data_IF_759352490877
#
_entry.id   IF_759352490877
#
_cell.length_a   1.000
_cell.length_b   1.000
_cell.length_c   1.000
_cell.angle_alpha   90.00
_cell.angle_beta   90.00
_cell.angle_gamma   90.00
#
_symmetry.space_group_name_H-M   'P 1'
#
loop_
_entity.id
_entity.type
_entity.pdbx_description
1 polymer ?
#
# COMPACT_ATOMS: atom_id res chain seq x y z
N UNK A 1 34.85 -25.53 -17.43
CA UNK A 1 33.75 -24.97 -18.11
C UNK A 1 32.60 -25.26 -16.23
N UNK A 2 32.70 -24.17 -15.76
CA UNK A 2 31.15 -24.27 -14.65
C UNK A 2 29.80 -24.61 -15.50
N UNK A 3 29.81 -26.00 -14.76
CA UNK A 3 28.71 -26.70 -15.20
C UNK A 3 27.23 -26.46 -14.20
N UNK A 4 28.01 -25.60 -13.54
CA UNK A 4 26.58 -25.05 -11.99
C UNK A 4 26.59 -23.90 -11.59
N UNK A 5 25.61 -23.48 -11.59
CA UNK A 5 25.07 -22.04 -10.89
C UNK A 5 24.95 -21.76 -9.23
N UNK A 6 25.52 -21.43 -8.56
CA UNK A 6 25.25 -21.20 -7.54
C UNK A 6 24.06 -20.05 -6.52
N UNK A 7 22.46 -20.55 -6.76
CA UNK A 7 21.62 -19.81 -6.13
C UNK A 7 20.92 -19.87 -5.04
N UNK A 8 20.05 -18.75 -4.49
CA UNK A 8 20.01 -18.46 -2.97
C UNK A 8 18.73 -18.97 -2.84
N UNK A 9 18.08 -20.35 -1.92
CA UNK A 9 17.07 -20.58 -1.65
C UNK A 9 15.81 -19.81 -1.60
N UNK A 10 16.19 -18.35 -0.52
CA UNK A 10 15.17 -17.36 -0.48
C UNK A 10 15.04 -17.01 -1.66
N UNK A 11 15.59 -16.48 -2.52
CA UNK A 11 15.49 -16.01 -3.84
C UNK A 11 14.29 -17.04 -4.70
N UNK A 12 14.54 -18.17 -4.48
CA UNK A 12 13.67 -19.23 -5.45
C UNK A 12 12.00 -19.21 -4.55
N UNK A 13 11.84 -19.15 -3.78
CA UNK A 13 10.90 -19.23 -2.90
C UNK A 13 10.09 -17.61 -2.77
N UNK A 14 10.95 -16.13 -2.94
CA UNK A 14 10.19 -15.07 -2.75
C UNK A 14 9.88 -14.83 -4.44
N UNK A 15 10.65 -15.68 -5.66
CA UNK A 15 9.89 -15.40 -6.84
C UNK A 15 8.88 -16.20 -6.90
N UNK A 16 8.68 -17.41 -6.49
CA UNK A 16 7.52 -18.37 -6.55
C UNK A 16 6.72 -17.44 -5.88
N UNK A 17 6.80 -17.38 -4.88
CA UNK A 17 5.29 -16.42 -3.84
C UNK A 17 5.33 -15.65 -4.77
N UNK A 18 6.15 -14.10 -5.29
CA UNK A 18 5.67 -13.22 -6.47
C UNK A 18 5.07 -14.06 -7.14
N UNK A 19 5.08 -14.92 -7.99
CA UNK A 19 4.42 -15.27 -9.32
C UNK A 19 3.11 -15.61 -8.73
N UNK A 20 2.58 -15.92 -7.53
CA UNK A 20 0.93 -16.76 -7.26
C UNK A 20 1.50 -18.34 -7.61
N UNK A 21 2.50 -18.89 -7.31
CA UNK A 21 2.55 -20.56 -7.76
C UNK A 21 2.48 -21.52 -6.81
N UNK A 22 2.43 -22.00 -6.42
CA UNK A 22 1.92 -23.22 -5.53
C UNK A 22 3.61 -24.00 -5.89
N UNK A 23 4.28 -24.83 -4.66
CA UNK A 23 5.34 -25.58 -5.20
C UNK A 23 4.54 -26.87 -6.00
N UNK A 24 3.66 -27.44 -6.01
CA UNK A 24 3.30 -28.22 -7.21
C UNK A 24 3.50 -27.62 -8.44
N UNK A 25 2.88 -26.30 -8.61
CA UNK A 25 2.97 -25.92 -10.41
C UNK A 25 4.11 -25.89 -10.28
N UNK A 26 4.79 -25.38 -9.38
CA UNK A 26 6.46 -25.11 -9.93
C UNK A 26 7.54 -26.31 -10.38
N UNK A 27 7.16 -27.01 -9.38
CA UNK A 27 7.61 -28.92 -9.65
C UNK A 27 7.57 -29.36 -10.70
N UNK A 28 6.37 -29.44 -11.19
CA UNK A 28 5.49 -30.18 -12.18
C UNK A 28 6.07 -29.42 -13.85
N UNK A 29 6.11 -27.92 -13.46
CA UNK A 29 7.07 -27.62 -14.29
C UNK A 29 8.53 -27.48 -14.91
N UNK A 30 8.95 -28.04 -13.83
CA UNK A 30 10.37 -28.28 -13.86
C UNK A 30 10.69 -29.38 -13.95
N UNK A 31 9.55 -30.54 -13.13
CA UNK A 31 10.14 -31.67 -13.67
C UNK A 31 10.64 -32.31 -12.42
N UNK A 32 10.54 -31.82 -11.08
CA UNK A 32 11.34 -31.84 -9.66
C UNK A 32 10.38 -32.56 -8.87
N UNK A 33 10.92 -33.68 -7.72
CA UNK A 33 10.37 -33.88 -6.86
C UNK A 33 9.97 -32.74 -6.06
N UNK A 34 9.44 -32.80 -5.00
CA UNK A 34 8.66 -31.71 -3.77
C UNK A 34 10.05 -31.66 -2.89
N UNK A 35 10.40 -33.02 -2.63
CA UNK A 35 11.87 -32.96 -1.51
C UNK A 35 12.70 -31.84 -2.26
N UNK A 36 12.59 -31.93 -3.80
CA UNK A 36 14.22 -31.24 -4.39
C UNK A 36 13.45 -29.67 -3.95
N UNK A 37 12.31 -29.10 -4.55
CA UNK A 37 12.28 -27.66 -4.33
C UNK A 37 12.05 -27.49 -2.85
N UNK A 38 11.09 -27.93 -2.13
CA UNK A 38 11.48 -28.10 -0.68
C UNK A 38 13.00 -27.65 0.27
N UNK A 39 13.69 -28.50 -0.27
CA UNK A 39 15.24 -28.52 0.00
C UNK A 39 15.92 -27.20 -0.49
N UNK A 40 15.72 -26.96 -1.63
CA UNK A 40 16.01 -25.36 -2.70
C UNK A 40 15.79 -23.97 -1.67
N UNK A 41 13.86 -24.57 -1.40
CA UNK A 41 14.23 -23.08 -0.87
C UNK A 41 14.16 -22.53 0.29
N UNK A 42 14.42 -23.56 1.13
CA UNK A 42 15.10 -23.55 2.67
C UNK A 42 16.69 -23.43 2.96
N UNK A 43 17.37 -23.79 1.57
CA UNK A 43 18.92 -23.81 1.55
C UNK A 43 19.13 -22.12 1.47
N UNK A 44 20.44 -22.04 1.97
CA UNK A 44 21.07 -20.69 2.18
C UNK A 44 21.56 -20.45 0.78
N UNK A 45 22.06 -21.70 -0.01
CA UNK A 45 22.74 -21.75 -1.05
C UNK A 45 22.66 -23.05 -1.67
N UNK A 46 22.54 -23.37 -2.96
CA UNK A 46 22.57 -24.24 -3.81
C UNK A 46 23.22 -24.70 -4.91
N UNK A 47 24.29 -25.19 -5.19
CA UNK A 47 24.87 -25.56 -7.14
C UNK A 47 23.28 -25.73 -7.49
N UNK A 48 23.22 -25.81 -8.76
CA UNK A 48 22.38 -25.89 -9.76
C UNK A 48 22.93 -26.16 -10.97
N UNK A 49 22.53 -27.39 -11.62
CA UNK A 49 23.13 -27.27 -13.29
C UNK A 49 22.53 -26.54 -13.90
N UNK A 50 23.36 -25.72 -15.20
CA UNK A 50 23.42 -24.94 -16.17
C UNK A 50 21.58 -25.54 -16.09
N UNK A 51 21.75 -26.01 -16.85
CA UNK A 51 20.09 -26.63 -17.87
C UNK A 51 19.16 -26.31 -16.56
N UNK A 52 19.01 -26.43 -15.43
CA UNK A 52 17.85 -26.52 -14.25
C UNK A 52 18.07 -25.21 -14.12
N UNK A 53 19.33 -24.27 -14.19
CA UNK A 53 18.58 -22.81 -13.86
C UNK A 53 18.13 -22.29 -14.62
N UNK A 54 18.00 -22.50 -15.66
CA UNK A 54 17.87 -21.66 -16.72
C UNK A 54 16.31 -22.32 -17.13
N UNK A 55 15.68 -23.34 -16.94
CA UNK A 55 14.14 -23.42 -16.78
C UNK A 55 13.63 -22.88 -15.66
N UNK A 56 14.45 -22.43 -14.13
CA UNK A 56 13.60 -22.23 -13.26
C UNK A 56 13.61 -20.63 -13.62
N UNK A 57 14.82 -19.92 -14.09
CA UNK A 57 14.58 -18.76 -14.16
C UNK A 57 13.23 -18.30 -15.69
N UNK A 58 13.02 -19.67 -16.35
CA UNK A 58 12.30 -19.27 -17.51
C UNK A 58 10.40 -19.65 -16.94
N UNK A 59 10.16 -20.17 -15.69
CA UNK A 59 9.50 -20.56 -15.63
C UNK A 59 8.51 -19.58 -14.26
N UNK A 60 9.86 -19.13 -13.92
CA UNK A 60 9.73 -17.71 -12.48
C UNK A 60 9.52 -16.28 -12.97
N UNK A 61 10.16 -16.33 -14.37
CA UNK A 61 10.58 -15.18 -14.98
C UNK A 61 10.56 -13.82 -14.08
N UNK A 62 11.88 -14.42 -13.51
CA UNK A 62 12.66 -13.47 -12.52
C UNK A 62 14.43 -13.59 -13.71
N UNK A 63 14.98 -12.22 -13.70
CA UNK A 63 16.15 -12.35 -14.07
C UNK A 63 17.10 -12.92 -13.87
N UNK A 64 17.81 -13.83 -14.47
CA UNK A 64 18.83 -14.66 -13.40
C UNK A 64 20.12 -14.27 -12.56
N UNK A 65 20.61 -12.93 -12.43
CA UNK A 65 20.96 -11.91 -11.80
C UNK A 65 20.00 -11.92 -10.47
N UNK A 66 18.71 -12.03 -10.14
CA UNK A 66 18.04 -12.30 -8.87
C UNK A 66 18.45 -13.05 -8.40
N UNK A 67 18.23 -14.89 -8.84
CA UNK A 67 18.79 -15.74 -8.58
C UNK A 67 20.00 -16.38 -7.81
N UNK A 68 21.12 -15.50 -8.01
CA UNK A 68 22.46 -15.30 -8.08
C UNK A 68 22.87 -13.98 -6.95
N UNK A 69 21.93 -13.33 -6.66
CA UNK A 69 22.59 -12.32 -5.69
C UNK A 69 22.10 -12.44 -4.23
N UNK A 70 22.60 -12.43 -3.89
CA UNK A 70 21.89 -12.65 -2.07
C UNK A 70 20.57 -11.87 -1.67
N UNK A 71 20.35 -12.18 -0.73
CA UNK A 71 18.82 -11.69 -0.19
C UNK A 71 19.60 -10.67 1.10
N UNK A 72 19.30 -9.37 0.69
CA UNK A 72 19.67 -8.57 1.97
C UNK A 72 18.50 -8.39 3.01
N UNK A 73 17.30 -7.97 2.43
CA UNK A 73 16.32 -7.60 3.47
C UNK A 73 15.66 -9.22 3.63
N UNK A 74 15.00 -9.01 5.23
CA UNK A 74 14.10 -10.10 5.52
C UNK A 74 13.42 -10.03 6.50
N UNK A 75 12.02 -10.11 5.88
CA UNK A 75 10.89 -9.98 6.92
C UNK A 75 10.18 -11.10 6.72
N UNK A 76 9.68 -11.61 7.89
CA UNK A 76 9.09 -12.46 8.49
C UNK A 76 7.27 -12.53 8.36
N UNK A 77 6.60 -13.70 8.60
CA UNK A 77 5.06 -12.88 8.48
C UNK A 77 5.04 -12.35 10.08
N UNK A 78 5.79 -12.69 10.96
CA UNK A 78 5.31 -12.36 12.67
C UNK A 78 5.63 -10.76 12.68
N UNK A 79 6.80 -10.08 11.85
CA UNK A 79 7.54 -8.57 11.76
C UNK A 79 6.40 -7.63 10.81
N UNK A 80 5.45 -8.39 10.43
CA UNK A 80 4.11 -7.50 9.79
C UNK A 80 3.29 -6.78 11.24
N UNK A 81 3.36 -5.31 11.46
CA UNK A 81 2.87 -4.88 12.26
C UNK A 81 1.19 -4.69 11.20
N UNK A 82 0.08 -5.87 11.51
CA UNK A 82 -1.42 -5.59 11.48
C UNK A 82 -2.40 -6.41 12.19
N UNK A 83 -3.39 -6.70 12.41
CA UNK A 83 -3.88 -7.69 13.17
C UNK A 83 -4.88 -8.33 11.88
N UNK A 84 -3.74 -9.14 11.38
CA UNK A 84 -4.30 -10.38 10.77
C UNK A 84 -5.89 -10.57 10.79
N UNK A 85 -7.09 -10.85 10.02
CA UNK A 85 -8.67 -10.92 10.14
C UNK A 85 -8.35 -12.40 10.34
N UNK A 86 -9.37 -13.35 10.71
CA UNK A 86 -9.89 -14.61 10.50
C UNK A 86 -9.68 -15.16 9.27
N UNK A 87 -9.67 -14.53 8.27
CA UNK A 87 -9.91 -15.18 6.82
C UNK A 87 -8.49 -14.48 5.95
N UNK A 88 -7.82 -14.08 6.83
CA UNK A 88 -6.42 -14.16 5.86
C UNK A 88 -6.10 -15.57 6.02
N UNK A 89 -5.17 -15.67 4.83
CA UNK A 89 -4.39 -16.94 4.31
C UNK A 89 -2.99 -17.13 4.67
N UNK A 90 -2.12 -17.95 5.36
CA UNK A 90 -0.90 -18.23 5.61
C UNK A 90 -0.41 -17.73 4.21
N UNK A 91 -0.46 -18.20 3.25
CA UNK A 91 -0.14 -17.91 1.70
C UNK A 91 -0.34 -16.53 1.44
N UNK A 92 -1.21 -15.29 1.97
CA UNK A 92 -1.80 -14.17 1.91
C UNK A 92 -0.54 -13.74 2.79
N UNK A 93 -0.35 -14.10 4.29
CA UNK A 93 0.61 -13.54 5.05
C UNK A 93 2.04 -13.03 4.00
N UNK A 94 2.29 -14.74 3.69
CA UNK A 94 3.74 -15.12 3.26
C UNK A 94 4.06 -14.26 1.70
N UNK A 95 2.70 -14.35 1.01
CA UNK A 95 2.92 -12.99 0.00
C UNK A 95 3.81 -11.29 0.39
N UNK A 96 2.68 -11.25 1.65
CA UNK A 96 2.75 -9.63 2.11
C UNK A 96 4.21 -9.45 2.52
N UNK A 97 4.72 -10.37 3.57
CA UNK A 97 5.95 -10.35 3.79
C UNK A 97 7.10 -10.51 3.11
N UNK A 98 7.10 -11.20 1.91
CA UNK A 98 8.14 -11.54 1.15
C UNK A 98 8.07 -10.31 -0.09
N UNK A 99 6.95 -9.57 -0.64
CA UNK A 99 7.00 -8.09 -1.18
C UNK A 99 7.43 -7.04 -0.21
N UNK A 100 7.13 -6.79 1.11
CA UNK A 100 7.61 -6.07 1.62
C UNK A 100 9.61 -6.28 1.66
N UNK A 101 10.14 -7.63 2.09
CA UNK A 101 10.91 -7.67 2.18
C UNK A 101 11.91 -7.29 0.73
N UNK A 102 11.13 -7.49 -0.72
CA UNK A 102 11.94 -7.00 -1.50
C UNK A 102 11.31 -5.19 -2.17
N UNK A 103 10.64 -5.34 -1.27
CA UNK A 103 10.32 -3.16 -1.31
C UNK A 103 11.76 -3.15 -0.49
N UNK A 104 12.11 -3.85 0.47
CA UNK A 104 12.98 -3.14 1.44
C UNK A 104 14.43 -3.33 0.89
N UNK A 105 14.55 -4.31 0.07
CA UNK A 105 15.81 -4.58 -0.84
C UNK A 105 16.26 -3.20 -2.31
N UNK A 106 14.64 -3.13 -2.71
CA UNK A 106 14.61 -2.24 -4.09
C UNK A 106 15.09 -0.91 -3.19
N UNK A 107 14.82 -0.43 -1.87
CA UNK A 107 14.67 0.75 -1.12
C UNK A 107 16.64 0.78 -0.89
N UNK A 108 16.50 -0.15 -0.29
CA UNK A 108 18.80 -0.50 -0.11
C UNK A 108 19.02 0.15 -1.83
N UNK A 109 18.83 -0.34 -2.47
CA UNK A 109 19.64 -0.56 -3.80
C UNK A 109 19.32 1.21 -4.39
N UNK A 110 17.91 1.79 -3.99
CA UNK A 110 17.84 3.57 -4.18
C UNK A 110 18.59 4.03 -3.21
N UNK A 111 18.70 3.91 -1.93
CA UNK A 111 19.62 4.32 -1.25
C UNK A 111 20.94 4.64 -1.34
N UNK A 112 21.61 3.06 -1.94
CA UNK A 112 22.45 3.44 -2.19
C UNK A 112 23.07 4.39 -4.00
N UNK A 113 22.46 4.91 -4.33
CA UNK A 113 22.25 5.59 -5.36
C UNK A 113 22.07 6.77 -4.82
N UNK A 114 21.37 7.21 -3.96
CA UNK A 114 20.89 8.40 -3.81
C UNK A 114 20.27 8.18 -2.03
N UNK A 115 20.99 8.91 -0.83
CA UNK A 115 20.61 8.56 0.18
C UNK A 115 18.80 8.59 0.43
N UNK A 116 18.03 8.27 0.76
CA UNK A 116 16.97 8.76 1.20
C UNK A 116 16.82 9.16 2.56
N UNK A 117 15.59 10.09 2.80
CA UNK A 117 15.10 10.95 3.87
C UNK A 117 15.73 9.89 4.97
N UNK A 118 16.08 10.93 5.74
CA UNK A 118 16.40 10.66 7.48
C UNK A 118 15.05 9.97 8.03
N UNK A 119 15.02 9.27 8.91
CA UNK A 119 13.80 8.74 10.09
C UNK A 119 13.82 9.54 10.61
N UNK A 120 12.93 10.12 10.68
CA UNK A 120 12.27 11.09 11.63
C UNK A 120 11.09 10.80 12.70
N UNK A 121 10.58 9.16 12.80
CA UNK A 121 10.06 8.64 13.74
C UNK A 121 10.72 8.86 14.93
N UNK A 122 9.83 9.43 16.15
CA UNK A 122 10.47 9.39 17.69
C UNK A 122 10.80 7.87 18.50
N UNK A 123 11.46 7.86 19.02
CA UNK A 123 11.83 6.56 19.87
C UNK A 123 10.76 6.97 21.30
N UNK A 124 9.87 6.18 21.42
CA UNK A 124 9.14 6.57 23.01
C UNK A 124 9.20 5.26 23.76
N UNK A 125 9.09 5.83 25.01
CA UNK A 125 9.05 4.69 26.22
C UNK A 125 7.51 3.96 25.88
N UNK A 126 7.58 2.64 26.21
CA UNK A 126 6.62 1.48 25.86
C UNK A 126 5.09 2.40 26.42
N UNK A 127 5.29 2.58 27.21
CA UNK A 127 4.02 3.42 28.71
C UNK A 127 3.57 4.79 27.86
N UNK A 128 4.01 5.47 26.81
CA UNK A 128 3.98 6.68 26.44
C UNK A 128 2.08 6.72 26.26
N UNK A 129 1.63 7.65 26.61
CA UNK A 129 0.36 7.81 26.24
C UNK A 129 -0.02 7.94 24.62
N UNK A 130 -1.38 7.45 24.06
CA UNK A 130 -1.03 7.61 22.48
C UNK A 130 -1.43 9.17 22.23
N UNK A 131 -1.91 10.16 22.89
CA UNK A 131 -1.94 11.59 22.93
C UNK A 131 -0.57 12.40 22.70
N UNK A 132 0.42 11.89 23.97
CA UNK A 132 1.50 12.75 23.64
C UNK A 132 2.51 11.75 23.04
N UNK A 133 2.19 10.36 21.89
CA UNK A 133 2.79 9.93 20.64
C UNK A 133 2.45 10.40 20.07
N UNK A 134 1.23 10.88 19.92
CA UNK A 134 0.68 11.79 18.73
C UNK A 134 1.22 13.25 18.39
N UNK A 135 1.17 13.28 19.40
CA UNK A 135 1.84 15.02 19.82
C UNK A 135 3.69 14.92 19.71
N UNK A 136 4.19 14.22 20.16
CA UNK A 136 5.79 13.87 19.62
C UNK A 136 6.12 13.48 18.17
N UNK A 137 5.00 12.97 17.74
CA UNK A 137 5.11 12.80 15.80
C UNK A 137 4.80 14.09 15.36
N UNK A 138 3.88 15.22 15.68
CA UNK A 138 4.09 16.44 15.17
C UNK A 138 5.07 16.92 15.38
N UNK A 139 5.40 16.97 16.56
CA UNK A 139 6.85 17.87 17.20
C UNK A 139 7.98 17.77 16.07
N UNK A 140 8.27 16.30 16.14
CA UNK A 140 9.27 15.17 15.34
C UNK A 140 9.21 15.69 13.64
N UNK A 141 7.99 16.14 12.98
CA UNK A 141 7.76 16.03 11.67
C UNK A 141 7.56 18.05 11.26
N UNK A 142 7.64 18.34 12.49
CA UNK A 142 7.99 19.99 12.41
C UNK A 142 6.43 21.04 12.04
N UNK A 143 6.09 19.85 12.54
CA UNK A 143 4.14 20.56 12.53
C UNK A 143 3.71 21.28 13.88
N UNK A 144 2.55 22.28 13.37
CA UNK A 144 2.22 23.02 14.42
C UNK A 144 1.04 21.97 14.88
N UNK A 145 0.68 21.81 16.29
CA UNK A 145 0.33 21.19 17.12
C UNK A 145 -0.95 21.75 16.58
N UNK A 146 -1.49 23.34 16.34
CA UNK A 146 -2.74 23.76 16.25
C UNK A 146 -3.76 23.51 14.76
N UNK A 147 -2.63 23.47 13.86
CA UNK A 147 -3.15 23.35 12.17
C UNK A 147 -3.58 22.21 11.54
N UNK A 148 -4.11 22.02 10.91
CA UNK A 148 -4.64 21.16 10.00
C UNK A 148 -3.11 20.17 9.07
N UNK A 149 -3.02 18.90 8.91
CA UNK A 149 -2.52 18.78 8.06
C UNK A 149 -2.32 18.75 6.85
N UNK A 150 -1.98 19.36 5.94
CA UNK A 150 -2.46 19.57 4.54
C UNK A 150 -2.02 18.26 3.44
N UNK A 151 -1.04 17.54 3.47
CA UNK A 151 -0.79 16.56 2.79
C UNK A 151 -0.04 15.82 3.74
N UNK A 152 -0.65 14.99 4.46
CA UNK A 152 -0.32 13.71 5.02
C UNK A 152 0.63 12.94 4.75
N UNK A 153 0.51 12.29 3.32
CA UNK A 153 1.24 11.41 2.29
C UNK A 153 2.79 11.91 2.77
N UNK A 154 2.84 13.51 2.30
CA UNK A 154 4.17 13.85 1.99
C UNK A 154 5.09 14.45 3.20
N UNK A 155 4.40 14.49 4.45
CA UNK A 155 5.00 14.83 5.57
C UNK A 155 5.40 13.22 5.79
N UNK A 156 4.88 11.94 5.94
CA UNK A 156 5.36 10.46 5.83
C UNK A 156 6.06 10.19 5.37
N UNK A 157 6.19 10.22 3.78
CA UNK A 157 7.35 10.20 3.08
C UNK A 157 8.95 11.13 3.44
N UNK A 158 8.87 12.45 3.42
CA UNK A 158 9.63 13.59 4.03
C UNK A 158 10.21 12.96 5.49
N UNK A 159 9.23 12.44 6.37
CA UNK A 159 10.36 12.10 7.91
C UNK A 159 10.70 10.34 7.11
N UNK A 160 10.77 10.17 6.29
CA UNK A 160 11.71 8.70 6.29
C UNK A 160 11.06 7.52 5.99
N UNK A 161 9.58 7.55 6.14
CA UNK A 161 8.87 6.18 6.10
C UNK A 161 8.50 6.18 4.72
N UNK A 162 8.63 5.15 4.09
CA UNK A 162 8.65 4.73 2.48
C UNK A 162 6.82 4.94 2.46
N UNK A 163 5.92 4.80 1.29
CA UNK A 163 4.61 4.52 1.24
C UNK A 163 4.62 3.71 -0.55
N UNK A 164 4.18 2.28 -0.13
CA UNK A 164 3.81 1.98 -1.42
C UNK A 164 2.28 1.31 -1.78
N UNK A 165 1.84 1.38 -2.48
CA UNK A 165 0.46 1.51 -3.18
C UNK A 165 0.03 0.03 -3.71
N UNK A 166 -0.56 -0.80 -3.28
CA UNK A 166 -0.45 -1.94 -3.82
C UNK A 166 -2.12 -1.80 -4.50
N UNK A 167 -2.11 -1.94 -5.70
CA UNK A 167 -2.74 -2.36 -6.69
C UNK A 167 -3.98 -3.19 -6.66
N UNK A 168 -5.44 -3.28 -6.38
CA UNK A 168 -5.94 -4.34 -6.33
C UNK A 168 -5.84 -5.18 -7.67
N UNK A 169 -4.79 -5.08 -8.59
CA UNK A 169 -5.39 -6.08 -10.05
C UNK A 169 -3.83 -5.95 -10.54
N UNK A 170 -3.06 -7.24 -10.09
CA UNK A 170 -2.32 -7.76 -11.21
C UNK A 170 -2.49 -8.96 -11.49
N UNK A 171 -2.29 -9.65 -12.30
CA UNK A 171 -2.87 -11.05 -13.03
C UNK A 171 -2.18 -12.03 -12.37
N UNK A 172 -1.08 -11.62 -11.12
CA UNK A 172 -0.27 -12.60 -10.16
C UNK A 172 -1.14 -12.40 -8.81
N UNK A 173 -1.48 -11.22 -8.48
CA UNK A 173 -2.58 -11.01 -6.98
C UNK A 173 -3.75 -11.18 -6.97
N UNK A 174 -4.22 -11.35 -8.32
CA UNK A 174 -5.82 -11.86 -8.39
C UNK A 174 -6.13 -12.97 -7.97
N UNK A 175 -5.02 -13.96 -7.97
CA UNK A 175 -5.31 -15.63 -7.45
C UNK A 175 -5.22 -15.69 -6.11
N UNK A 176 -4.15 -14.94 -5.66
CA UNK A 176 -4.43 -15.11 -3.87
C UNK A 176 -5.44 -13.96 -3.03
N UNK A 177 -5.81 -12.76 -3.48
CA UNK A 177 -6.70 -11.92 -2.72
C UNK A 177 -8.16 -11.85 -3.08
N UNK A 178 -8.35 -12.79 -3.28
CA UNK A 178 -10.12 -13.09 -4.02
C UNK A 178 -10.66 -11.39 -4.07
N UNK A 179 -11.29 -11.42 -5.52
CA UNK A 179 -11.83 -9.88 -5.60
C UNK A 179 -13.32 -10.37 -5.06
N UNK A 180 -13.51 -10.13 -3.47
CA UNK A 180 -14.33 -9.34 -2.99
C UNK A 180 -14.94 -8.11 -3.14
N UNK A 181 -15.63 -7.52 -3.76
CA UNK A 181 -16.52 -6.14 -3.45
C UNK A 181 -16.68 -6.05 -2.41
N UNK A 182 -16.70 -5.71 -1.48
CA UNK A 182 -16.67 -5.33 -0.24
C UNK A 182 -17.54 -3.81 -0.07
N UNK A 183 -18.62 -4.05 -0.20
CA UNK A 183 -19.50 -3.03 0.06
C UNK A 183 -20.01 -3.34 1.17
N UNK A 184 -19.42 -2.44 2.18
CA UNK A 184 -19.99 -2.24 3.42
C UNK A 184 -20.18 -3.24 5.07
N UNK A 185 -19.01 -3.77 4.81
CA UNK A 185 -18.41 -4.91 6.02
C UNK A 185 -17.29 -4.61 6.07
N UNK A 186 -16.75 -3.87 7.10
CA UNK A 186 -15.42 -3.46 7.35
C UNK A 186 -14.21 -4.23 7.12
N UNK A 187 -13.46 -3.30 6.38
CA UNK A 187 -12.27 -3.30 5.36
C UNK A 187 -11.52 -3.82 5.93
N UNK A 188 -11.25 -5.70 6.17
CA UNK A 188 -10.46 -5.83 7.15
C UNK A 188 -8.56 -5.73 7.07
N UNK A 189 -8.41 -5.44 6.12
CA UNK A 189 -6.94 -4.82 5.76
C UNK A 189 -6.75 -3.72 4.72
N UNK A 190 -6.44 -2.40 4.69
CA UNK A 190 -6.25 -1.24 3.89
C UNK A 190 -5.11 -1.19 4.23
N UNK A 191 -4.13 -1.89 4.70
CA UNK A 191 -2.85 -1.58 4.76
C UNK A 191 -1.94 -2.14 5.70
N UNK A 192 -0.59 -2.27 6.01
CA UNK A 192 0.04 -2.34 7.09
C UNK A 192 1.60 -2.28 7.11
N UNK A 193 2.37 -2.13 8.30
CA UNK A 193 3.59 -1.07 8.40
C UNK A 193 4.72 -2.53 8.73
N UNK A 194 5.75 -2.04 8.30
CA UNK A 194 7.19 -3.05 9.30
C UNK A 194 8.24 -2.23 8.66
N UNK A 195 9.01 -3.02 9.39
CA UNK A 195 10.60 -2.21 9.03
C UNK A 195 11.71 -3.09 8.32
N UNK A 196 12.01 -2.45 7.39
CA UNK A 196 12.53 -2.78 6.55
C UNK A 196 14.41 -2.92 5.93
N UNK A 197 14.84 -3.48 5.18
CA UNK A 197 16.45 -3.03 4.56
C UNK A 197 17.22 -4.23 5.71
N UNK A 198 18.37 -3.89 5.25
CA UNK A 198 19.76 -4.85 5.87
C UNK A 198 19.32 -4.89 7.30
N UNK A 199 19.31 -4.24 8.23
CA UNK A 199 19.39 -4.00 10.01
C UNK A 199 17.95 -3.24 10.34
N UNK A 200 17.00 -3.73 9.49
CA UNK A 200 15.20 -3.19 9.89
C UNK A 200 15.42 -2.19 10.21
N UNK A 201 15.65 -1.08 9.98
CA UNK A 201 15.46 0.17 10.26
C UNK A 201 14.82 1.42 9.54
N UNK A 202 14.32 0.94 8.09
CA UNK A 202 13.13 1.58 7.84
C UNK A 202 12.37 1.53 7.85
N UNK A 203 11.11 2.36 8.27
CA UNK A 203 9.85 2.17 8.08
C UNK A 203 9.46 2.02 6.61
N UNK A 204 8.49 1.22 6.51
CA UNK A 204 7.49 0.58 5.05
C UNK A 204 6.22 0.84 5.65
N UNK A 205 5.55 1.65 5.00
CA UNK A 205 3.95 1.30 4.80
C UNK A 205 3.85 0.97 3.41
N UNK A 206 2.82 -0.39 3.33
CA UNK A 206 2.01 -0.77 2.47
C UNK A 206 0.26 -0.56 2.16
N UNK A 207 0.17 0.50 1.42
CA UNK A 207 -1.42 0.22 1.63
C UNK A 207 -2.26 -0.25 0.37
N UNK A 208 -3.47 -0.36 0.34
CA UNK A 208 -4.32 -0.69 -0.73
C UNK A 208 -4.79 0.49 -1.60
N UNK A 209 -4.66 0.16 -2.50
CA UNK A 209 -5.39 1.67 -3.19
C UNK A 209 -6.63 1.91 -2.73
N UNK A 210 -7.24 3.39 -2.18
CA UNK A 210 -8.43 3.56 -2.00
C UNK A 210 -8.73 4.67 -2.73
N UNK A 211 -9.83 5.06 -3.24
CA UNK A 211 -10.66 6.15 -3.91
C UNK A 211 -11.06 7.23 -2.99
N UNK A 212 -10.68 7.24 -1.37
CA UNK A 212 -11.02 7.75 -0.39
C UNK A 212 -9.80 8.87 0.04
N UNK A 213 -9.99 9.92 0.05
CA UNK A 213 -9.19 10.75 0.79
C UNK A 213 -8.99 10.78 2.19
N UNK A 214 -9.90 10.78 2.74
CA UNK A 214 -9.91 10.81 4.47
C UNK A 214 -9.59 9.16 4.84
N UNK A 215 -10.13 8.15 4.09
CA UNK A 215 -9.59 6.66 4.62
C UNK A 215 -7.99 6.71 4.16
N UNK A 216 -7.66 6.91 3.27
CA UNK A 216 -6.32 7.07 3.04
C UNK A 216 -5.24 7.54 3.94
N UNK A 217 -6.12 8.95 4.43
CA UNK A 217 -5.36 9.81 5.49
C UNK A 217 -4.89 8.53 6.21
N UNK A 218 -6.18 8.20 6.96
CA UNK A 218 -6.52 7.66 8.46
C UNK A 218 -5.73 5.96 8.38
N UNK A 219 -6.06 5.27 6.99
CA UNK A 219 -4.76 4.62 6.85
C UNK A 219 -3.31 4.38 7.70
N UNK A 220 -2.91 5.97 6.36
CA UNK A 220 -1.63 6.39 6.80
C UNK A 220 -1.20 6.50 8.12
N UNK A 221 -2.24 7.42 8.39
CA UNK A 221 -1.51 8.10 10.07
C UNK A 221 -1.79 6.76 11.56
N UNK A 222 -2.97 5.49 10.47
CA UNK A 222 -3.09 4.66 11.59
C UNK A 222 -1.55 3.64 11.62
N UNK A 223 -1.25 3.40 10.40
CA UNK A 223 0.10 2.18 10.18
C UNK A 223 1.19 3.55 10.70
N UNK A 224 1.43 4.68 10.79
CA UNK A 224 2.49 5.12 11.54
C UNK A 224 2.00 5.27 13.31
N UNK A 225 0.74 5.21 13.31
CA UNK A 225 0.65 4.75 15.05
C UNK A 225 0.90 3.43 15.33
N UNK A 226 1.15 2.11 14.66
CA UNK A 226 1.90 1.15 15.03
C UNK A 226 3.11 0.92 14.47
N UNK A 227 3.92 1.69 13.79
CA UNK A 227 5.24 2.02 13.65
C UNK A 227 6.09 2.26 14.84
N UNK A 228 4.98 3.48 15.68
CA UNK A 228 5.73 4.93 17.08
C UNK A 228 4.88 3.74 18.18
N UNK A 229 4.25 3.38 18.20
CA UNK A 229 3.78 2.67 19.42
C UNK A 229 3.75 1.42 19.53
N UNK A 230 3.82 0.44 19.02
CA UNK A 230 4.08 -1.02 18.37
C UNK A 230 5.63 -1.63 18.08
N UNK A 231 6.21 -2.43 19.33
CA UNK A 231 7.32 -3.00 18.70
C UNK A 231 7.02 -4.11 17.90
N UNK A 232 8.38 -4.70 16.85
CA UNK A 232 7.82 -6.05 16.09
C UNK A 232 7.12 -6.94 16.93
N UNK A 233 5.79 -7.48 16.32
CA UNK A 233 4.76 -8.68 17.19
C UNK A 233 3.92 -9.28 17.41
N UNK A 234 3.16 -9.86 17.57
CA UNK A 234 1.58 -10.04 17.04
C UNK A 234 0.76 -8.85 17.84
N UNK A 235 0.02 -8.10 16.59
CA UNK A 235 -0.59 -6.96 16.86
C UNK A 235 -1.92 -7.22 17.44
N UNK A 236 -2.03 -6.70 19.26
CA UNK A 236 -3.65 -7.18 19.97
C UNK A 236 -4.52 -6.50 19.33
N UNK A 237 -5.79 -6.50 19.62
CA UNK A 237 -6.82 -6.02 19.48
C UNK A 237 -6.56 -4.33 20.55
N UNK A 238 -6.31 -4.15 21.61
CA UNK A 238 -5.78 -2.64 22.18
C UNK A 238 -4.31 -2.48 21.61
N UNK A 239 -3.58 -2.88 20.67
CA UNK A 239 -2.72 -2.33 19.93
C UNK A 239 -3.43 -1.60 18.71
N UNK A 240 -4.72 -2.23 18.20
CA UNK A 240 -5.24 -2.02 16.65
C UNK A 240 -6.44 -0.57 17.53
N UNK A 241 -6.36 -0.23 18.54
CA UNK A 241 -7.46 0.91 19.36
C UNK A 241 -6.42 1.27 19.49
N UNK A 242 -5.37 1.66 19.99
CA UNK A 242 -4.52 2.43 20.32
C UNK A 242 -3.97 2.75 19.10
N UNK A 243 -3.29 2.59 17.94
CA UNK A 243 -3.06 2.70 16.53
C UNK A 243 -4.41 4.20 15.89
N UNK A 244 -5.64 3.23 16.06
CA UNK A 244 -6.98 3.98 15.67
C UNK A 244 -6.89 5.61 16.41
N UNK A 245 -6.72 5.50 17.89
CA UNK A 245 -6.81 6.82 18.66
C UNK A 245 -5.68 7.55 18.14
N UNK A 246 -4.38 6.97 18.15
CA UNK A 246 -3.32 8.00 17.29
C UNK A 246 -3.59 8.46 15.83
N UNK A 247 -4.56 7.40 15.12
CA UNK A 247 -4.37 8.12 14.13
C UNK A 247 -5.34 9.34 14.25
N UNK A 248 -6.17 9.30 14.67
CA UNK A 248 -7.39 10.16 15.07
C UNK A 248 -6.59 11.33 15.68
N UNK A 249 -6.00 11.38 16.34
CA UNK A 249 -5.30 12.26 17.65
C UNK A 249 -4.02 12.94 16.82
N UNK A 250 -3.31 12.37 15.92
CA UNK A 250 -2.34 12.76 14.93
C UNK A 250 -3.39 13.56 13.76
N UNK A 251 -3.98 13.46 13.01
CA UNK A 251 -4.87 13.86 12.38
C UNK A 251 -5.59 15.13 13.20
N UNK A 252 -6.20 15.36 14.19
CA UNK A 252 -7.19 16.20 14.77
C UNK A 252 -6.82 15.87 16.16
N UNK A 253 -6.01 16.68 16.57
CA UNK A 253 -5.62 16.78 17.87
C UNK A 253 -7.16 17.12 19.05
N UNK A 254 -7.37 16.10 20.05
CA UNK A 254 -8.63 16.80 20.75
C UNK A 254 -8.60 17.99 21.78
N UNK A 255 -7.49 18.40 22.22
CA UNK A 255 -7.19 19.28 22.82
C UNK A 255 -7.67 20.97 22.02
N UNK A 256 -7.06 20.64 20.78
CA UNK A 256 -7.56 21.48 19.50
C UNK A 256 -8.75 21.41 19.14
N UNK A 257 -9.64 20.52 18.72
CA UNK A 257 -11.30 20.51 18.58
C UNK A 257 -12.11 20.65 19.69
N UNK A 258 -11.44 20.73 20.85
CA UNK A 258 -12.62 20.81 21.87
C UNK A 258 -12.98 22.47 22.04
N UNK A 259 -11.92 23.41 21.27
CA UNK A 259 -12.32 24.92 20.78
C UNK A 259 -13.48 25.02 19.75
N UNK A 260 -13.38 24.40 19.05
CA UNK A 260 -14.25 24.29 17.79
C UNK A 260 -15.61 23.53 18.03
N UNK A 261 -15.37 22.96 18.25
CA UNK A 261 -16.87 21.33 18.63
C UNK A 261 -17.64 21.63 19.97
N UNK A 262 -19.46 22.11 19.82
CA UNK A 262 -20.24 22.12 20.82
C UNK A 262 -20.06 20.73 21.36
N UNK A 263 -20.69 20.84 22.75
CA UNK A 263 -20.80 19.59 23.55
C UNK A 263 -21.91 18.75 23.32
N UNK A 264 -22.86 19.28 22.00
CA UNK A 264 -23.52 18.56 21.22
C UNK A 264 -24.06 18.73 20.32
N UNK A 265 -22.90 18.67 19.36
CA UNK A 265 -23.20 19.08 17.99
C UNK A 265 -23.66 18.01 16.95
N UNK A 266 -24.58 18.75 15.93
CA UNK A 266 -25.19 17.67 14.87
C UNK A 266 -24.34 17.66 13.69
N UNK A 267 -24.72 16.43 13.39
CA UNK A 267 -23.86 15.65 11.84
C UNK A 267 -23.96 17.22 10.71
N UNK A 268 -24.43 18.19 10.92
CA UNK A 268 -24.25 19.10 10.12
C UNK A 268 -22.97 19.67 10.90
N UNK A 269 -22.97 20.53 11.72
CA UNK A 269 -22.06 21.44 12.40
C UNK A 269 -20.81 20.71 12.39
N UNK A 270 -20.47 19.19 12.46
CA UNK A 270 -19.63 18.51 12.10
C UNK A 270 -19.07 18.36 10.61
N UNK A 271 -19.43 18.76 9.44
CA UNK A 271 -19.73 18.76 8.55
C UNK A 271 -17.88 19.66 8.18
N UNK A 272 -17.66 21.33 8.79
CA UNK A 272 -16.93 21.76 8.65
C UNK A 272 -15.73 21.26 8.86
N UNK A 273 -15.87 20.75 10.41
CA UNK A 273 -14.43 19.87 11.20
C UNK A 273 -14.31 18.89 10.30
N UNK A 274 -15.01 18.41 9.97
CA UNK A 274 -14.16 17.29 9.21
C UNK A 274 -13.60 17.68 7.93
N UNK A 275 -13.69 18.56 6.82
CA UNK A 275 -13.09 19.29 6.34
C UNK A 275 -11.77 19.63 6.56
N UNK A 276 -11.71 20.47 7.57
CA UNK A 276 -10.72 21.25 7.96
C UNK A 276 -9.78 20.11 8.31
N UNK A 277 -9.88 18.78 9.27
CA UNK A 277 -8.91 18.34 9.45
C UNK A 277 -8.42 17.26 8.60
N UNK A 278 -9.56 17.11 7.59
CA UNK A 278 -9.40 15.36 6.60
C UNK A 278 -9.38 14.22 7.00
N UNK A 279 -10.61 14.55 7.96
CA UNK A 279 -11.16 13.04 8.83
C UNK A 279 -11.91 12.79 8.32
N UNK A 280 -12.74 11.59 8.31
CA UNK A 280 -14.10 11.03 7.84
C UNK A 280 -15.03 11.55 9.49
N UNK A 281 -16.28 11.63 9.16
CA UNK A 281 -17.04 11.56 9.95
C UNK A 281 -17.50 10.77 10.99
N UNK A 282 -17.52 9.68 10.33
CA UNK A 282 -17.50 8.57 11.27
C UNK A 282 -16.32 8.37 12.41
N UNK A 283 -14.73 9.00 11.84
CA UNK A 283 -13.43 8.64 12.49
C UNK A 283 -13.86 10.07 13.81
N UNK A 284 -14.39 11.38 13.22
CA UNK A 284 -14.01 12.23 14.25
C UNK A 284 -15.17 12.11 15.25
N UNK A 285 -16.61 11.22 14.75
CA UNK A 285 -17.61 11.21 16.07
C UNK A 285 -16.80 10.19 17.35
N UNK A 286 -16.35 9.23 16.67
CA UNK A 286 -15.45 8.19 17.57
C UNK A 286 -14.52 8.55 18.28
N UNK A 287 -13.49 9.39 17.59
CA UNK A 287 -12.82 10.51 18.16
C UNK A 287 -13.17 11.08 19.49
N UNK A 288 -13.81 12.24 19.29
CA UNK A 288 -14.37 13.11 20.15
C UNK A 288 -15.26 11.95 21.16
N UNK A 289 -16.02 10.75 20.95
CA UNK A 289 -16.72 10.49 22.03
C UNK A 289 -15.27 9.59 22.59
N UNK A 290 -13.86 9.25 22.69
CA UNK A 290 -12.74 8.63 22.97
C UNK A 290 -12.02 9.42 23.94
N UNK A 291 -12.29 10.96 23.00
CA UNK A 291 -11.55 12.01 24.09
C UNK A 291 -12.44 12.63 25.15
N UNK A 292 -13.79 12.06 25.15
CA UNK A 292 -14.54 12.61 26.41
C UNK A 292 -14.93 14.09 25.73
N UNK A 293 -15.14 14.26 24.62
CA UNK A 293 -15.64 15.70 23.91
C UNK A 293 -17.05 15.16 23.75
N UNK A 294 -17.89 14.23 23.92
CA UNK A 294 -18.87 13.30 23.36
C UNK A 294 -19.51 12.54 24.37
N UNK A 295 -20.85 12.99 24.95
CA UNK A 295 -21.63 11.66 25.82
C UNK A 295 -21.60 10.44 24.76
N UNK A 296 -21.50 9.08 26.10
CA UNK A 296 -21.77 8.08 25.18
C UNK A 296 -23.25 8.28 24.44
N UNK A 297 -24.34 8.98 24.99
CA UNK A 297 -25.49 8.91 24.68
C UNK A 297 -25.61 9.85 23.23
N UNK A 298 -25.25 10.86 23.14
CA UNK A 298 -24.30 11.66 21.98
C UNK A 298 -24.04 10.76 20.83
N UNK A 299 -23.08 10.12 21.41
CA UNK A 299 -22.41 8.87 20.07
C UNK A 299 -22.99 8.20 19.56
N UNK A 300 -23.76 7.70 20.46
CA UNK A 300 -25.17 6.72 19.68
C UNK A 300 -26.01 7.20 18.56
N UNK A 301 -26.49 8.55 19.25
CA UNK A 301 -27.57 9.20 18.27
C UNK A 301 -26.95 9.86 17.06
N UNK A 302 -25.51 10.36 17.14
CA UNK A 302 -24.95 10.70 16.21
C UNK A 302 -24.63 9.79 15.20
N UNK A 303 -23.85 8.22 15.67
CA UNK A 303 -23.83 6.89 15.01
C UNK A 303 -24.88 6.86 14.05
N UNK A 304 -26.16 6.48 14.85
CA UNK A 304 -27.81 6.02 14.03
C UNK A 304 -27.56 6.82 13.13
N UNK A 305 -27.78 8.51 13.51
CA UNK A 305 -27.88 9.09 12.24
C UNK A 305 -27.31 9.36 11.12
N UNK A 306 -25.85 9.02 11.24
CA UNK A 306 -24.58 8.34 10.21
C UNK A 306 -25.59 7.61 9.27
N UNK A 307 -25.74 6.32 9.93
CA UNK A 307 -26.14 5.14 8.98
C UNK A 307 -27.89 5.08 8.75
N UNK A 308 -28.75 5.87 9.17
CA UNK A 308 -29.78 6.08 8.70
C UNK A 308 -29.81 7.43 7.06
N UNK A 309 -29.27 8.35 7.48
CA UNK A 309 -29.41 9.52 6.47
C UNK A 309 -28.83 9.27 5.60
N UNK A 310 -29.63 9.31 4.48
CA UNK A 310 -29.46 8.93 2.72
C UNK A 310 -28.44 10.00 2.24
N UNK A 311 -27.14 10.11 1.72
CA UNK A 311 -26.65 10.81 0.89
C UNK A 311 -27.23 11.21 -0.71
N UNK A 312 -27.95 12.11 -1.09
CA UNK A 312 -28.69 12.63 -2.36
C UNK A 312 -28.15 12.47 -3.47
N UNK A 313 -26.94 12.25 -3.23
CA UNK A 313 -25.97 12.39 -4.79
C UNK A 313 -25.37 11.18 -4.86
N UNK A 314 -25.15 9.96 -3.68
CA UNK A 314 -25.33 8.60 -4.29
C UNK A 314 -26.60 7.54 -4.02
N UNK A 315 -27.36 7.94 -3.57
CA UNK A 315 -28.49 7.28 -2.75
C UNK A 315 -27.84 6.47 -2.14
N UNK A 316 -26.81 6.21 -0.95
CA UNK A 316 -26.23 5.59 -0.19
C UNK A 316 -26.19 6.33 0.89
N UNK A 317 -26.12 5.64 1.99
CA UNK A 317 -26.60 6.27 3.43
C UNK A 317 -25.03 7.13 3.97
N UNK A 318 -24.85 8.19 4.91
CA UNK A 318 -23.85 8.89 5.10
C UNK A 318 -22.68 7.80 5.45
N UNK A 319 -22.58 6.97 6.15
CA UNK A 319 -21.86 5.90 6.98
C UNK A 319 -21.00 5.28 5.67
N UNK A 320 -21.85 5.17 4.39
CA UNK A 320 -21.21 4.27 3.35
C UNK A 320 -20.48 5.61 2.54
N UNK A 321 -21.07 6.30 1.86
CA UNK A 321 -20.74 7.44 1.51
C UNK A 321 -21.28 8.92 1.93
N UNK A 322 -19.93 9.64 2.80
CA UNK A 322 -20.37 10.78 3.22
C UNK A 322 -20.02 12.14 2.67
N UNK A 323 -20.97 13.17 2.94
CA UNK A 323 -21.12 14.44 2.30
C UNK A 323 -19.70 15.00 2.07
N UNK A 324 -19.40 15.63 0.35
CA UNK A 324 -18.38 15.93 0.37
C UNK A 324 -16.67 14.94 0.34
N UNK A 325 -17.36 13.76 0.09
CA UNK A 325 -15.85 12.52 0.20
C UNK A 325 -15.37 12.58 -1.11
N UNK A 326 -15.68 13.55 -2.19
CA UNK A 326 -14.85 13.29 -3.28
C UNK A 326 -14.61 15.17 -3.69
N UNK A 327 -14.41 15.91 -2.14
CA UNK A 327 -14.04 17.20 -2.45
C UNK A 327 -12.80 17.70 -2.69
N UNK A 328 -12.06 16.12 -2.43
CA UNK A 328 -10.31 16.39 -2.62
C UNK A 328 -9.66 15.22 -3.38
N UNK A 329 -8.77 15.30 -4.07
CA UNK A 329 -8.46 14.21 -4.71
C UNK A 329 -7.37 13.68 -3.68
N UNK A 330 -7.45 11.77 -3.54
CA UNK A 330 -6.67 11.34 -2.71
C UNK A 330 -5.25 11.14 -2.99
N UNK A 331 -4.56 11.62 -1.62
CA UNK A 331 -3.31 12.00 -1.47
C UNK A 331 -2.24 10.75 -2.12
N UNK A 332 -1.44 10.39 -2.83
CA UNK A 332 -0.58 9.60 -3.41
C UNK A 332 0.69 10.14 -3.04
N UNK A 333 1.89 8.73 -2.63
CA UNK A 333 3.23 8.93 -2.58
C UNK A 333 4.19 9.47 -3.70
N UNK A 334 5.25 9.66 -3.69
CA UNK A 334 6.14 10.26 -4.57
C UNK A 334 7.46 10.00 -4.16
N UNK A 335 8.05 9.48 -2.87
CA UNK A 335 9.31 9.19 -2.70
C UNK A 335 9.62 7.98 -3.69
N UNK A 336 9.58 6.96 -4.19
CA UNK A 336 9.76 5.95 -5.04
C UNK A 336 10.36 6.50 -6.47
N UNK A 337 8.69 7.59 -7.36
CA UNK A 337 9.46 7.93 -8.21
C UNK A 337 10.65 9.10 -8.60
N UNK A 338 10.16 10.01 -7.49
CA UNK A 338 11.43 10.98 -6.94
C UNK A 338 12.98 10.47 -6.92
N UNK A 339 13.01 9.27 -6.38
CA UNK A 339 14.53 8.61 -6.67
C UNK A 339 15.18 7.84 -7.57
N UNK A 340 13.79 7.12 -8.02
CA UNK A 340 14.04 6.58 -9.63
C UNK A 340 14.68 7.84 -10.62
N UNK A 341 13.67 9.14 -10.49
CA UNK A 341 14.24 10.44 -11.43
C UNK A 341 15.63 10.89 -11.06
N UNK A 342 15.85 10.62 -9.96
CA UNK A 342 17.23 11.54 -8.94
C UNK A 342 18.27 10.01 -9.31
N UNK A 343 17.97 8.83 -9.23
CA UNK A 343 19.34 7.64 -9.15
C UNK A 343 19.28 7.05 -10.76
N UNK A 344 17.94 6.96 -11.49
CA UNK A 344 18.30 6.77 -12.99
C UNK A 344 17.42 7.38 -14.06
N UNK A 345 17.21 8.89 -14.16
CA UNK A 345 16.70 9.40 -14.73
C UNK A 345 15.07 8.16 -15.54
N UNK A 346 14.50 7.63 -14.65
CA UNK A 346 13.47 6.89 -14.71
C UNK A 346 12.49 7.51 -14.44
N UNK A 347 10.94 7.84 -15.18
CA UNK A 347 9.98 7.96 -14.59
C UNK A 347 9.31 6.48 -14.61
N UNK A 348 9.56 5.20 -15.29
CA UNK A 348 8.69 4.15 -15.07
C UNK A 348 9.54 2.81 -15.41
N UNK A 349 8.80 1.70 -15.22
CA UNK A 349 9.76 0.82 -14.66
C UNK A 349 10.56 0.22 -15.90
N UNK A 350 10.15 0.18 -17.20
CA UNK A 350 10.67 -0.09 -18.72
C UNK A 350 12.28 0.67 -19.00
N UNK A 351 12.25 2.26 -18.40
CA UNK A 351 13.29 2.84 -18.06
C UNK A 351 14.47 1.93 -17.54
N UNK A 352 13.78 1.58 -16.26
CA UNK A 352 15.31 0.62 -15.63
C UNK A 352 16.05 -0.20 -16.05
N UNK A 353 15.26 -1.02 -17.54
CA UNK A 353 15.83 -1.81 -18.57
C UNK A 353 17.38 -1.92 -18.47
N UNK A 354 17.75 -1.10 -19.05
CA UNK A 354 19.39 -0.85 -19.80
C UNK A 354 20.19 -0.87 -18.10
N UNK A 355 19.79 -0.84 -16.47
CA UNK A 355 20.44 -1.02 -15.79
C UNK A 355 20.68 -2.27 -15.64
N UNK A 356 20.32 -3.17 -16.09
CA UNK A 356 20.56 -4.68 -15.82
C UNK A 356 20.75 -5.32 -13.95
N UNK A 357 19.53 -4.89 -13.46
CA UNK A 357 18.86 -4.79 -11.82
C UNK A 357 18.26 -5.96 -11.66
N UNK A 358 18.59 -6.28 -10.57
CA UNK A 358 17.76 -8.03 -9.84
C UNK A 358 16.52 -7.75 -9.97
N UNK A 359 15.75 -6.94 -10.44
CA UNK A 359 14.24 -6.44 -10.62
C UNK A 359 13.72 -7.05 -11.84
N UNK A 360 12.76 -8.05 -12.14
CA UNK A 360 11.45 -8.03 -13.28
C UNK A 360 10.76 -6.64 -13.24
N UNK A 361 10.64 -6.38 -14.11
CA UNK A 361 9.99 -5.32 -14.81
C UNK A 361 8.61 -5.10 -14.26
N UNK A 362 7.75 -6.16 -13.73
CA UNK A 362 6.57 -6.26 -13.72
C UNK A 362 6.74 -6.02 -11.74
N UNK A 363 7.46 -6.30 -11.06
CA UNK A 363 7.97 -5.94 -9.64
C UNK A 363 7.96 -4.87 -9.19
N UNK A 364 8.69 -3.79 -10.66
CA UNK A 364 9.19 -2.20 -10.40
C UNK A 364 7.96 -1.65 -10.74
N UNK A 365 7.02 -2.12 -11.46
CA UNK A 365 5.63 -1.92 -12.02
C UNK A 365 4.64 -1.84 -10.35
N UNK A 366 4.94 -2.62 -10.06
CA UNK A 366 4.17 -2.26 -8.57
C UNK A 366 4.13 -1.95 -7.54
N UNK A 367 6.49 -1.79 -7.11
CA UNK A 367 6.54 -0.89 -6.31
C UNK A 367 6.14 0.55 -7.00
N UNK A 368 5.96 1.07 -8.28
CA UNK A 368 5.96 1.85 -8.09
C UNK A 368 4.25 2.73 -8.31
N UNK A 369 3.51 1.50 -7.95
CA UNK A 369 2.02 2.25 -8.13
C UNK A 369 1.21 2.63 -7.81
N UNK A 370 0.64 3.94 -7.87
CA UNK A 370 0.31 4.87 -7.16
C UNK A 370 1.25 6.00 -7.08
N UNK A 371 2.16 6.23 -7.16
CA UNK A 371 3.01 7.37 -7.42
C UNK A 371 2.62 8.39 -8.44
N UNK A 372 3.15 9.53 -7.63
CA UNK A 372 2.53 10.45 -8.39
C UNK A 372 3.43 11.21 -8.83
N UNK A 373 3.29 11.86 -10.09
CA UNK A 373 4.12 12.16 -10.98
C UNK A 373 5.44 13.86 -10.43
N UNK A 374 6.66 14.46 -10.76
CA UNK A 374 6.67 16.13 -10.26
C UNK A 374 5.32 16.91 -10.73
N UNK A 375 5.75 17.99 -10.19
CA UNK A 375 4.48 18.71 -10.44
C UNK A 375 5.24 19.63 -12.00
N UNK A 376 4.64 19.64 -13.10
CA UNK A 376 4.75 20.15 -14.52
C UNK A 376 4.54 18.76 -15.40
N UNK A 377 4.63 17.31 -15.32
CA UNK A 377 4.72 16.27 -15.97
C UNK A 377 3.22 15.73 -16.51
N UNK A 378 2.52 16.28 -15.90
CA UNK A 378 0.55 16.49 -16.01
C UNK A 378 0.59 16.84 -17.46
N UNK A 379 1.36 18.41 -16.74
CA UNK A 379 0.59 19.72 -17.87
C UNK A 379 1.18 19.19 -19.62
N UNK A 380 2.08 18.25 -19.60
CA UNK A 380 2.39 18.06 -21.22
C UNK A 380 1.33 17.13 -21.85
N UNK A 381 0.90 16.66 -21.05
CA UNK A 381 -0.56 15.33 -21.65
C UNK A 381 -1.03 15.95 -21.60
N UNK A 382 -1.84 16.95 -21.24
CA UNK A 382 -2.88 17.92 -21.72
C UNK A 382 -2.65 18.17 -23.03
N UNK A 383 -1.64 19.14 -22.94
CA UNK A 383 -1.12 19.98 -24.32
C UNK A 383 -1.67 19.34 -25.63
N UNK A 384 -1.33 18.28 -25.44
CA UNK A 384 -1.34 17.25 -26.71
C UNK A 384 -2.48 16.57 -27.46
N UNK A 385 -3.67 16.95 -26.41
CA UNK A 385 -4.72 16.73 -26.61
C UNK A 385 -5.91 17.67 -27.15
N UNK A 386 -5.46 18.49 -27.40
CA UNK A 386 -6.51 19.99 -27.98
C UNK A 386 -6.14 20.48 -29.19
N UNK A 387 -5.79 19.86 -30.31
CA UNK A 387 -6.08 19.85 -31.90
C UNK A 387 -7.08 19.77 -31.60
N UNK A 388 -7.71 21.43 -32.50
CA UNK A 388 -9.45 21.95 -32.48
C UNK A 388 -9.05 21.22 -34.51
N UNK A 389 -9.87 20.26 -34.51
CA UNK A 389 -10.23 20.49 -35.78
C UNK A 389 -11.47 20.96 -36.33
N UNK A 390 -11.55 21.94 -37.29
CA UNK A 390 -12.17 22.77 -38.16
C UNK A 390 -13.45 21.86 -39.06
N UNK A 391 -14.24 21.64 -39.22
CA UNK A 391 -15.40 20.64 -39.82
C UNK A 391 -15.28 21.44 -41.19
N UNK A 392 -15.01 20.50 -42.11
CA UNK A 392 -15.35 20.67 -43.60
C UNK A 392 -16.65 19.12 -44.35
N UNK A 393 -17.12 19.91 -45.23
CA UNK A 393 -18.23 18.49 -45.00
C UNK A 393 -17.81 17.48 -46.55
N UNK A 394 -17.62 15.69 -46.46
CA UNK A 394 -18.38 15.36 -47.41
C UNK A 394 -16.78 14.11 -48.02
N UNK A 395 -16.83 13.02 -47.49
CA UNK A 395 -17.10 12.18 -48.75
C UNK A 395 -17.03 10.52 -48.08
N UNK A 396 -17.64 9.60 -48.85
CA UNK A 396 -18.04 8.24 -48.37
C UNK A 396 -16.71 7.43 -48.48
N UNK A 397 -17.13 6.11 -47.60
CA UNK A 397 -16.36 4.49 -47.55
C UNK A 397 -15.35 4.36 -47.63
N UNK A 398 -15.13 3.05 -47.44
CA UNK A 398 -15.66 2.19 -46.64
C UNK A 398 -14.52 1.09 -45.50
N UNK A 399 -15.24 0.17 -44.71
CA UNK A 399 -15.09 -0.45 -43.66
C UNK A 399 -14.33 -1.72 -44.05
N UNK A 400 -12.77 -1.69 -43.07
CA UNK A 400 -12.36 -2.93 -43.17
C UNK A 400 -11.58 -3.54 -41.54
N UNK A 401 -12.57 -4.91 -41.55
CA UNK A 401 -11.67 -6.17 -41.08
C UNK A 401 -11.27 -5.72 -39.06
N UNK A 402 -12.06 -6.14 -38.58
CA UNK A 402 -11.56 -6.45 -36.84
C UNK A 402 -11.54 -8.11 -36.59
N UNK A 403 -10.33 -8.01 -36.83
CA UNK A 403 -9.68 -9.47 -36.66
C UNK A 403 -9.78 -10.23 -35.18
N UNK A 404 -10.91 -10.23 -34.53
CA UNK A 404 -11.32 -10.63 -33.28
C UNK A 404 -11.89 -11.79 -33.15
N UNK A 405 -11.11 -13.37 -33.25
CA UNK A 405 -11.88 -14.59 -33.10
C UNK A 405 -12.26 -15.02 -31.68
N UNK A 406 -13.86 -14.69 -31.44
CA UNK A 406 -14.17 -15.60 -30.04
C UNK A 406 -14.32 -17.15 -29.97
N UNK A 407 -13.57 -17.44 -28.76
CA UNK A 407 -13.97 -18.72 -28.55
C UNK A 407 -15.25 -19.15 -27.77
N UNK A 408 -16.02 -19.63 -28.38
CA UNK A 408 -17.42 -20.89 -27.79
C UNK A 408 -17.43 -21.28 -27.00
N UNK A 409 -17.92 -20.89 -25.73
CA UNK A 409 -18.14 -21.43 -24.58
C UNK A 409 -19.49 -22.12 -24.88
N UNK A 410 -18.95 -23.85 -24.34
CA UNK A 410 -20.32 -25.20 -24.36
C UNK A 410 -20.93 -25.04 -23.23
N UNK A 411 -22.07 -24.96 -23.99
CA UNK A 411 -23.09 -24.91 -23.15
C UNK A 411 -23.07 -26.10 -22.17
N UNK A 412 -23.45 -26.09 -20.68
CA UNK A 412 -23.89 -27.26 -20.38
C UNK A 412 -25.59 -27.60 -20.66
N UNK A 413 -25.72 -28.81 -20.53
CA UNK A 413 -26.70 -30.02 -20.66
C UNK A 413 -26.57 -30.71 -20.06
N UNK A 414 -27.42 -31.94 -18.88
CA UNK A 414 -27.04 -33.07 -18.11
C UNK A 414 -26.81 -32.27 -16.40
#
# INVERSE_FOLDING_TARGET
MTTTVDVYGLRVNQARVMRAMTATAVMEALGWKHSRLNRLEKSTTTALPIKDFDRLVAVLRFPAKFFTTAPTSRVHQSDLLFRAPRSITATEREYLAQFAALAGEFLDELNGRTQLPAVKLPILPIDTAVTQAAAAVRASWGLEHDQPIEYLTHEIERSGVVVVVRRLLTSSSRRILGDGDSTGKIDKHLGYSVRVGEFNTRPLIVVRQSNSWERTRWTLAHEVGHLVLHASGSVTEACEEQASQFASELLAPAAVLAKDVSRAPSLAELLPVKAKWGVSLGALIKHLHTSQLLTGARFEALRRQLYTRVNPDTDTTWGRVEPGWNDREVERPRLISKWLEMAFSARSAAMLAPYDLVWPQDLLEDFMAGQRAAPGAAAVRVAAGSGRATVGPGSSAPSTGSNVIPLRQRSRRG
#
